data_IF_778865378027
#
_entry.id   IF_778865378027
#
_cell.length_a   1.000
_cell.length_b   1.000
_cell.length_c   1.000
_cell.angle_alpha   90.00
_cell.angle_beta   90.00
_cell.angle_gamma   90.00
#
_symmetry.space_group_name_H-M   'P 1'
#
loop_
_entity.id
_entity.type
_entity.pdbx_description
1 polymer ?
#
# COMPACT_ATOMS: atom_id res chain seq x y z
N UNK A 1 -3.00 15.60 17.47
CA UNK A 1 -4.23 16.32 15.93
C UNK A 1 -5.05 16.56 16.13
N UNK A 2 -5.50 16.48 17.74
CA UNK A 2 -7.02 16.75 18.09
C UNK A 2 -7.80 17.82 17.64
N UNK A 3 -8.86 17.87 16.88
CA UNK A 3 -9.78 18.90 16.34
C UNK A 3 -9.09 19.13 14.50
N UNK A 4 -7.83 18.72 14.29
CA UNK A 4 -7.52 19.21 12.53
C UNK A 4 -8.13 18.27 11.80
N UNK A 5 -8.28 18.86 10.40
CA UNK A 5 -8.94 18.34 9.47
C UNK A 5 -8.03 17.39 8.38
N UNK A 6 -7.65 16.27 8.31
CA UNK A 6 -6.81 15.67 7.23
C UNK A 6 -7.88 15.21 5.95
N UNK A 7 -7.48 15.40 5.01
CA UNK A 7 -7.57 15.26 3.76
C UNK A 7 -7.13 13.68 3.40
N UNK A 8 -7.86 12.72 3.29
CA UNK A 8 -7.54 11.72 2.41
C UNK A 8 -7.62 11.40 1.06
N UNK A 9 -6.57 11.47 0.04
CA UNK A 9 -7.38 10.97 -1.59
C UNK A 9 -7.09 9.96 -1.59
N UNK A 10 -8.03 9.20 -2.67
CA UNK A 10 -8.32 7.83 -1.65
C UNK A 10 -8.41 7.07 -0.74
N UNK A 11 -9.05 7.69 0.15
CA UNK A 11 -8.84 7.31 1.91
C UNK A 11 -9.58 6.07 1.77
N UNK A 12 -10.90 5.77 0.75
CA UNK A 12 -11.34 4.71 0.95
C UNK A 12 -10.89 3.25 0.28
N UNK A 13 -9.57 3.07 -0.19
CA UNK A 13 -8.73 2.10 -0.45
C UNK A 13 -8.37 1.23 0.55
N UNK A 14 -7.37 0.51 0.08
CA UNK A 14 -6.98 -0.49 0.80
C UNK A 14 -6.07 0.29 2.20
N UNK A 15 -5.02 0.88 1.49
CA UNK A 15 -4.19 1.92 3.27
C UNK A 15 -5.09 2.93 3.55
N UNK A 16 -6.03 3.41 2.96
CA UNK A 16 -6.75 4.73 3.29
C UNK A 16 -7.41 4.10 4.52
N UNK A 17 -8.12 2.95 4.81
CA UNK A 17 -8.75 2.65 5.59
C UNK A 17 -7.89 2.24 6.95
N UNK A 18 -6.60 2.10 7.07
CA UNK A 18 -6.00 2.03 7.98
C UNK A 18 -5.41 3.38 8.52
N UNK A 19 -4.72 3.69 7.83
CA UNK A 19 -4.68 5.86 7.56
C UNK A 19 -5.92 6.04 8.39
N UNK A 20 -7.17 6.36 8.02
CA UNK A 20 -8.21 6.84 8.36
C UNK A 20 -8.36 6.19 10.30
N UNK A 21 -8.10 4.81 10.48
CA UNK A 21 -8.04 4.18 11.57
C UNK A 21 -7.34 5.02 12.44
N UNK A 22 -5.94 5.09 12.30
CA UNK A 22 -4.96 5.40 12.88
C UNK A 22 -5.28 6.87 13.71
N UNK A 23 -5.79 7.91 12.42
CA UNK A 23 -6.22 9.58 12.46
C UNK A 23 -7.66 9.53 13.38
N UNK A 24 -8.38 8.66 12.89
CA UNK A 24 -9.52 8.89 13.87
C UNK A 24 -9.30 8.42 15.24
N UNK A 25 -8.31 7.77 16.00
CA UNK A 25 -7.61 7.19 17.28
C UNK A 25 -7.47 8.71 18.08
N UNK A 26 -6.68 8.99 17.67
CA UNK A 26 -6.14 10.46 17.77
C UNK A 26 -7.07 11.94 18.00
N UNK A 27 -8.48 11.24 17.76
CA UNK A 27 -9.21 12.42 17.58
C UNK A 27 -9.44 13.53 16.35
N UNK A 28 -8.27 12.90 15.35
CA UNK A 28 -8.56 13.32 14.26
C UNK A 28 -9.51 13.63 13.41
N UNK A 29 -10.13 14.90 12.80
CA UNK A 29 -11.03 14.57 11.86
C UNK A 29 -10.70 14.16 10.39
N UNK A 30 -11.01 13.29 9.49
CA UNK A 30 -10.41 12.91 8.90
C UNK A 30 -11.84 12.82 7.42
N UNK A 31 -11.19 13.65 6.26
CA UNK A 31 -12.32 13.85 4.99
C UNK A 31 -11.50 12.63 4.14
N UNK A 32 -12.43 11.90 3.88
CA UNK A 32 -12.60 10.78 2.63
C UNK A 32 -12.47 10.96 1.16
N UNK A 33 -11.90 11.15 0.56
CA UNK A 33 -11.74 12.19 -0.70
C UNK A 33 -11.59 10.63 -1.55
N UNK A 34 -12.71 9.95 -2.59
CA UNK A 34 -12.54 9.77 -3.78
C UNK A 34 -13.61 9.73 -4.97
N UNK A 35 -13.96 8.90 -5.85
CA UNK A 35 -14.81 9.03 -7.11
C UNK A 35 -16.01 8.91 -6.45
N UNK A 36 -16.30 7.42 -6.34
CA UNK A 36 -17.73 7.42 -5.26
C UNK A 36 -17.24 7.68 -3.61
N UNK A 37 -17.74 8.29 -3.18
CA UNK A 37 -17.77 8.47 -1.69
C UNK A 37 -18.63 7.17 -0.97
N UNK A 38 -19.57 7.39 -1.32
CA UNK A 38 -20.29 5.78 -1.10
C UNK A 38 -19.74 4.22 -0.78
N UNK A 39 -18.77 4.13 -1.23
CA UNK A 39 -18.21 3.17 -1.33
C UNK A 39 -16.89 2.96 -0.03
N UNK A 40 -17.13 4.31 0.65
CA UNK A 40 -16.12 4.56 1.74
C UNK A 40 -16.94 3.88 3.03
N UNK A 41 -18.38 4.56 2.93
CA UNK A 41 -19.12 4.51 3.84
C UNK A 41 -18.87 3.53 5.42
N UNK A 42 -18.35 2.66 5.20
CA UNK A 42 -17.86 1.96 5.37
C UNK A 42 -16.96 2.33 7.15
N UNK A 43 -16.47 3.20 6.65
CA UNK A 43 -15.11 4.26 7.71
C UNK A 43 -16.46 4.96 8.56
N UNK A 44 -17.30 5.10 8.24
CA UNK A 44 -18.19 5.52 9.46
C UNK A 44 -18.14 4.69 10.85
N UNK A 45 -17.91 3.60 10.85
CA UNK A 45 -18.23 2.85 12.42
C UNK A 45 -16.83 2.93 12.77
N UNK A 46 -15.62 3.36 12.16
CA UNK A 46 -14.46 3.24 13.11
C UNK A 46 -14.04 4.53 13.40
N UNK A 47 -14.85 5.67 13.61
CA UNK A 47 -14.59 6.83 14.11
C UNK A 47 -15.62 7.13 15.01
N UNK A 48 -15.55 8.44 16.01
CA UNK A 48 -16.99 8.90 16.78
C UNK A 48 -17.54 9.67 15.78
N UNK A 49 -18.85 10.14 16.57
CA UNK A 49 -19.56 11.09 15.61
C UNK A 49 -18.78 12.82 15.15
N UNK A 50 -19.15 12.88 14.11
CA UNK A 50 -18.67 14.17 13.04
C UNK A 50 -17.50 13.85 12.69
N UNK A 51 -16.31 12.67 12.95
CA UNK A 51 -15.07 12.79 13.06
C UNK A 51 -15.02 12.10 10.92
N UNK A 52 -15.83 12.29 10.37
CA UNK A 52 -15.75 11.14 9.27
C UNK A 52 -16.52 12.46 8.37
N UNK A 53 -15.75 12.82 7.20
CA UNK A 53 -16.21 13.65 6.15
C UNK A 53 -16.61 12.49 5.05
N UNK A 54 -16.80 12.75 3.84
CA UNK A 54 -17.04 11.82 2.50
C UNK A 54 -17.28 12.90 1.53
N UNK A 55 -16.32 13.45 0.78
CA UNK A 55 -16.47 14.10 -0.76
C UNK A 55 -16.10 13.30 -2.11
N UNK A 56 -16.42 13.69 -3.15
CA UNK A 56 -16.12 13.00 -4.81
C UNK A 56 -14.95 13.88 -4.52
N UNK A 57 -14.15 13.48 -5.75
CA UNK A 57 -13.01 13.76 -5.75
C UNK A 57 -11.95 12.48 -7.00
N UNK A 58 -11.55 13.13 -8.05
CA UNK A 58 -11.07 12.30 -9.06
C UNK A 58 -9.64 13.34 -9.00
N UNK A 59 -8.68 12.35 -8.78
CA UNK A 59 -7.29 12.85 -9.01
C UNK A 59 -6.67 13.21 -10.58
N UNK A 60 -7.52 12.60 -11.14
CA UNK A 60 -7.23 13.11 -13.02
C UNK A 60 -8.34 14.87 -13.18
N UNK A 61 -9.04 14.93 -11.80
CA UNK A 61 -9.28 16.42 -12.35
C UNK A 61 -9.40 17.58 -11.00
N UNK A 62 -8.40 18.39 -11.10
CA UNK A 62 -7.93 18.80 -10.05
C UNK A 62 -8.69 19.99 -9.56
N UNK A 63 -9.74 20.32 -10.49
CA UNK A 63 -10.77 21.31 -9.62
C UNK A 63 -11.74 20.71 -8.47
N UNK A 64 -11.57 18.96 -8.40
CA UNK A 64 -12.51 17.92 -7.36
C UNK A 64 -11.35 17.89 -6.71
N UNK A 65 -10.16 17.60 -6.80
CA UNK A 65 -8.89 17.59 -5.71
C UNK A 65 -9.21 19.19 -4.98
N UNK A 66 -8.96 20.45 -5.47
CA UNK A 66 -8.92 21.63 -4.91
C UNK A 66 -9.77 21.58 -3.62
N UNK A 67 -11.30 21.27 -4.30
CA UNK A 67 -12.76 21.22 -3.42
C UNK A 67 -12.56 20.34 -2.26
N UNK A 68 -11.84 19.12 -2.09
CA UNK A 68 -11.43 18.22 -1.26
C UNK A 68 -10.59 18.67 -0.70
N UNK A 69 -9.76 19.35 -0.60
CA UNK A 69 -8.49 19.55 0.30
C UNK A 69 -8.52 20.96 1.07
N UNK A 70 -9.84 22.01 0.53
CA UNK A 70 -10.12 23.03 1.01
C UNK A 70 -10.14 23.36 2.59
N UNK A 71 -9.27 24.05 3.29
CA UNK A 71 -9.29 23.88 4.64
C UNK A 71 -9.16 22.92 5.03
N UNK A 72 -8.35 21.88 4.95
CA UNK A 72 -7.70 21.13 5.66
C UNK A 72 -6.08 21.68 6.05
N UNK A 73 -6.09 20.93 7.25
CA UNK A 73 -4.93 21.03 7.94
C UNK A 73 -3.78 20.39 7.59
N UNK A 74 -4.02 19.47 7.01
CA UNK A 74 -2.81 18.81 6.39
C UNK A 74 -3.39 17.59 5.42
N UNK A 75 -3.07 17.07 4.16
CA UNK A 75 -2.97 16.00 3.19
C UNK A 75 -2.33 14.54 2.97
N UNK A 76 -2.71 13.90 2.67
CA UNK A 76 -2.81 12.51 2.36
C UNK A 76 -2.99 12.17 0.75
N UNK A 77 -1.90 11.65 0.05
CA UNK A 77 -2.24 10.82 -1.10
C UNK A 77 -1.77 9.55 -0.93
N UNK A 78 -3.14 8.75 -0.88
CA UNK A 78 -3.02 7.34 -1.32
C UNK A 78 -3.32 6.82 -2.56
N UNK A 79 -3.35 7.43 -3.52
CA UNK A 79 -3.86 7.00 -5.02
C UNK A 79 -2.51 6.53 -5.70
N UNK A 80 -2.88 5.39 -6.13
CA UNK A 80 -1.56 4.30 -7.06
C UNK A 80 -2.54 3.16 -8.02
N UNK A 81 -2.18 3.30 -8.98
CA UNK A 81 -2.67 2.28 -10.31
C UNK A 81 -1.67 1.12 -10.44
N UNK A 82 -2.05 0.12 -10.56
CA UNK A 82 -0.93 -1.17 -11.43
C UNK A 82 -1.33 -0.82 -12.85
N UNK A 83 -1.67 -0.38 -13.06
CA UNK A 83 -1.74 -0.41 -15.30
C UNK A 83 -3.04 1.13 -15.43
N UNK A 84 -3.38 0.91 -16.88
CA UNK A 84 -4.26 1.98 -17.20
C UNK A 84 -3.00 3.15 -17.53
N UNK A 85 -3.53 4.25 -17.29
CA UNK A 85 -2.93 5.94 -17.62
C UNK A 85 -2.12 5.88 -15.94
N UNK A 86 -0.82 5.74 -16.45
CA UNK A 86 -0.45 5.88 -14.67
C UNK A 86 0.16 6.75 -14.70
N UNK A 87 0.62 7.38 -16.04
CA UNK A 87 1.11 9.15 -15.77
C UNK A 87 0.28 10.05 -15.41
N UNK A 88 -1.41 9.69 -15.82
CA UNK A 88 -2.13 10.88 -15.12
C UNK A 88 -2.15 10.67 -13.78
N UNK A 89 -2.32 9.67 -13.66
CA UNK A 89 -2.55 9.16 -11.86
C UNK A 89 -1.17 9.66 -10.97
N UNK A 90 -0.35 8.95 -11.30
CA UNK A 90 1.00 9.14 -10.49
C UNK A 90 1.62 10.65 -10.69
N UNK A 91 1.66 10.81 -11.64
CA UNK A 91 2.45 11.83 -11.98
C UNK A 91 2.09 13.39 -11.66
N UNK A 92 0.66 13.38 -12.78
CA UNK A 92 -0.15 14.61 -12.99
C UNK A 92 -1.06 15.07 -11.70
N UNK A 93 -1.90 13.54 -11.19
CA UNK A 93 -2.79 14.03 -10.16
C UNK A 93 -1.80 13.81 -8.78
N UNK A 94 -0.56 13.12 -8.71
CA UNK A 94 -0.30 13.72 -7.34
C UNK A 94 0.62 15.42 -7.36
N UNK A 95 0.97 15.89 -8.58
CA UNK A 95 1.17 16.91 -8.70
C UNK A 95 -0.28 18.14 -8.43
N UNK A 96 -1.13 17.97 -8.73
CA UNK A 96 -2.32 18.69 -8.14
C UNK A 96 -2.98 18.20 -7.13
N UNK A 97 -2.58 17.09 -6.44
CA UNK A 97 -2.78 16.95 -5.29
C UNK A 97 -2.23 18.09 -4.12
N UNK A 98 -0.67 18.03 -4.33
CA UNK A 98 0.66 18.90 -3.99
C UNK A 98 0.07 20.87 -3.98
N UNK A 99 0.39 21.37 -5.51
CA UNK A 99 -0.43 22.32 -5.92
C UNK A 99 -1.61 22.78 -4.96
N UNK A 100 -2.80 21.57 -4.82
CA UNK A 100 -3.79 22.17 -4.62
C UNK A 100 -3.73 22.13 -2.61
N UNK A 101 -2.91 20.98 -2.10
CA UNK A 101 -2.56 20.83 -0.61
C UNK A 101 -1.89 22.52 -0.05
N UNK A 102 -1.07 23.28 -1.13
CA UNK A 102 -0.22 24.22 -1.07
C UNK A 102 -0.74 25.34 -1.04
N UNK A 103 -1.59 25.71 -1.95
CA UNK A 103 -2.91 26.70 -2.16
C UNK A 103 -3.65 26.83 -0.91
N UNK A 104 -4.48 25.65 -0.65
CA UNK A 104 -4.72 25.60 0.65
C UNK A 104 -4.41 25.96 1.33
N UNK A 105 -3.23 26.38 1.89
CA UNK A 105 -2.65 26.55 3.07
C UNK A 105 -2.09 24.93 3.88
N UNK A 106 -1.99 23.98 3.57
CA UNK A 106 -1.87 22.65 4.34
C UNK A 106 -0.48 22.53 4.86
N UNK A 107 -0.65 22.12 6.38
CA UNK A 107 0.70 22.42 7.01
C UNK A 107 1.22 21.35 6.64
N UNK A 108 0.59 20.05 5.98
CA UNK A 108 2.18 18.91 5.80
C UNK A 108 0.93 18.02 4.90
N UNK A 109 2.11 17.33 4.00
CA UNK A 109 1.87 16.57 2.67
C UNK A 109 2.62 15.44 3.08
N UNK A 110 1.39 14.33 3.26
CA UNK A 110 2.16 12.77 2.99
C UNK A 110 1.94 12.35 1.89
N UNK A 111 2.97 11.61 1.15
CA UNK A 111 2.75 11.22 -0.68
C UNK A 111 3.12 9.76 0.01
N UNK A 112 2.30 9.06 -0.43
CA UNK A 112 2.59 6.86 -0.62
C UNK A 112 3.03 6.90 -1.80
N UNK A 113 4.47 6.63 -1.88
CA UNK A 113 4.66 5.80 -3.22
C UNK A 113 5.02 4.66 -3.50
N UNK A 114 6.24 3.59 -3.79
CA UNK A 114 6.77 2.60 -3.22
C UNK A 114 8.27 2.16 -3.44
N UNK A 115 9.13 1.44 -2.85
CA UNK A 115 10.32 0.81 -2.82
C UNK A 115 10.43 0.48 -4.71
N UNK A 116 11.76 0.88 -4.78
CA UNK A 116 11.75 1.07 -6.53
C UNK A 116 11.40 2.35 -7.41
N UNK A 117 10.84 3.45 -6.50
CA UNK A 117 10.49 4.32 -7.49
C UNK A 117 11.41 5.27 -8.01
N UNK A 118 11.98 5.23 -9.08
CA UNK A 118 12.68 5.82 -9.88
C UNK A 118 12.76 6.87 -11.39
N UNK A 119 12.76 7.64 -11.59
CA UNK A 119 12.35 8.50 -12.73
C UNK A 119 12.74 8.15 -13.80
N UNK A 120 13.87 7.31 -13.97
CA UNK A 120 14.43 6.71 -14.82
C UNK A 120 14.14 5.23 -15.14
N UNK A 121 13.46 4.54 -14.51
CA UNK A 121 13.15 3.32 -14.21
C UNK A 121 12.52 2.02 -15.38
N UNK A 122 12.66 0.84 -15.54
CA UNK A 122 12.89 0.37 -16.91
C UNK A 122 11.11 -0.18 -16.42
N UNK A 123 10.44 -0.27 -15.20
CA UNK A 123 9.41 -0.29 -15.28
C UNK A 123 8.05 0.81 -15.49
N UNK A 124 7.37 1.14 -16.16
CA UNK A 124 6.54 1.98 -16.04
C UNK A 124 6.06 2.56 -14.80
N UNK A 125 5.63 1.48 -13.61
CA UNK A 125 5.15 2.24 -12.92
C UNK A 125 6.21 2.52 -11.33
N UNK A 126 7.47 1.78 -12.18
CA UNK A 126 8.63 2.42 -10.85
C UNK A 126 9.29 3.90 -11.69
N UNK A 127 8.84 4.15 -12.96
CA UNK A 127 9.39 5.18 -13.30
C UNK A 127 8.49 6.38 -13.20
N UNK A 128 6.78 6.09 -13.67
CA UNK A 128 5.65 7.25 -12.60
C UNK A 128 5.69 7.78 -11.27
N UNK A 129 6.16 6.69 -10.72
CA UNK A 129 6.13 6.65 -9.39
C UNK A 129 7.51 7.56 -8.88
N UNK A 130 8.64 7.44 -9.32
CA UNK A 130 9.69 8.24 -9.19
C UNK A 130 9.38 9.64 -10.07
N UNK A 131 8.70 9.58 -10.64
CA UNK A 131 8.23 11.29 -11.83
C UNK A 131 7.15 11.94 -11.12
N UNK A 132 6.39 11.41 -10.40
CA UNK A 132 5.15 11.71 -9.06
C UNK A 132 6.32 12.34 -7.63
N UNK A 133 6.71 11.06 -7.54
CA UNK A 133 7.74 12.06 -6.38
C UNK A 133 8.77 13.80 -6.41
N UNK A 134 9.16 13.73 -7.58
CA UNK A 134 9.46 14.70 -8.21
C UNK A 134 8.85 15.87 -8.16
N UNK A 135 7.79 15.64 -8.68
CA UNK A 135 6.33 16.73 -8.95
C UNK A 135 5.78 16.90 -7.66
N UNK A 136 5.84 15.91 -6.98
CA UNK A 136 5.33 16.65 -5.47
C UNK A 136 6.26 17.15 -4.90
N UNK A 137 7.50 17.34 -5.44
CA UNK A 137 8.61 18.19 -4.19
C UNK A 137 8.28 19.00 -4.63
N UNK A 138 8.36 19.47 -6.29
CA UNK A 138 8.30 20.70 -7.18
C UNK A 138 7.39 21.56 -6.35
N UNK A 139 6.00 21.00 -6.17
CA UNK A 139 4.59 21.42 -5.76
C UNK A 139 4.88 22.08 -4.54
N UNK A 140 5.05 20.72 -3.23
CA UNK A 140 5.05 20.80 -2.01
C UNK A 140 6.38 20.58 -1.31
N UNK A 141 7.44 21.45 -1.49
CA UNK A 141 8.76 20.69 -0.75
C UNK A 141 8.84 20.27 0.49
N UNK A 142 8.30 20.26 1.54
CA UNK A 142 8.19 19.67 2.86
C UNK A 142 7.23 18.71 2.65
N UNK A 143 7.46 17.70 1.47
CA UNK A 143 6.16 16.63 1.40
C UNK A 143 6.83 15.72 2.15
N UNK A 144 6.08 14.63 2.87
CA UNK A 144 6.76 13.48 3.19
C UNK A 144 6.60 12.52 2.59
N UNK A 145 7.58 11.59 1.64
CA UNK A 145 7.00 10.36 0.93
C UNK A 145 7.63 9.58 1.51
N UNK A 146 6.80 9.05 1.61
CA UNK A 146 6.39 6.90 2.12
C UNK A 146 6.53 5.99 0.87
N UNK A 147 7.52 5.26 1.13
CA UNK A 147 8.16 4.38 -0.02
C UNK A 147 7.67 2.85 1.04
N UNK A 148 6.83 1.83 1.04
CA UNK A 148 6.34 0.85 1.25
C UNK A 148 7.16 -0.31 0.36
N UNK A 149 7.14 -1.37 0.80
CA UNK A 149 7.52 -2.72 0.24
C UNK A 149 6.29 -3.19 0.26
N UNK A 150 6.43 -4.65 0.02
CA UNK A 150 4.83 -5.49 -0.99
C UNK A 150 3.70 -4.93 0.40
N UNK A 151 2.95 -4.07 0.94
CA UNK A 151 2.00 -4.14 2.13
C UNK A 151 0.81 -5.41 1.91
N UNK A 152 0.94 -5.56 3.27
CA UNK A 152 0.09 -6.90 3.17
C UNK A 152 -0.92 -6.55 4.50
N UNK A 153 -2.09 -7.28 4.44
CA UNK A 153 -3.07 -7.22 4.96
C UNK A 153 -4.52 -7.82 4.54
N UNK A 154 -5.49 -7.36 5.66
CA UNK A 154 -6.59 -8.72 4.83
C UNK A 154 -7.42 -8.28 3.75
N UNK A 155 -7.31 -6.78 3.35
CA UNK A 155 -7.76 -6.70 2.18
C UNK A 155 -6.74 -6.36 0.63
N UNK A 156 -5.46 -7.11 1.34
CA UNK A 156 -4.57 -7.05 -0.27
C UNK A 156 -4.54 -7.92 -1.15
N UNK A 157 -3.65 -7.58 -2.37
CA UNK A 157 -3.97 -8.16 -3.34
C UNK A 157 -3.10 -9.01 -3.99
N UNK A 158 -2.02 -8.81 -2.73
CA UNK A 158 -1.02 -9.66 -3.03
C UNK A 158 -0.32 -10.97 -2.54
N UNK A 159 -0.60 -10.97 -0.89
CA UNK A 159 -0.84 -12.27 -0.35
C UNK A 159 -1.95 -13.07 -0.53
N UNK A 160 -3.24 -12.40 -0.29
CA UNK A 160 -4.49 -13.10 -0.65
C UNK A 160 -4.65 -13.85 -2.28
N UNK A 161 -3.87 -13.12 -3.13
CA UNK A 161 -3.87 -13.78 -4.38
C UNK A 161 -2.85 -14.70 -4.31
N UNK A 162 -2.20 -15.43 -3.68
CA UNK A 162 -0.85 -16.24 -3.19
C UNK A 162 -1.73 -17.44 -2.50
N UNK A 163 -2.59 -16.78 -1.15
CA UNK A 163 -3.46 -17.77 -0.63
C UNK A 163 -4.46 -18.32 -1.40
N UNK A 164 -4.87 -17.53 -2.30
CA UNK A 164 -5.67 -18.03 -3.75
C UNK A 164 -5.06 -19.69 -3.96
N UNK A 165 -4.01 -19.12 -4.63
CA UNK A 165 -3.01 -19.50 -5.63
C UNK A 165 -2.12 -21.31 -4.97
N UNK A 166 -2.26 -21.50 -3.57
CA UNK A 166 -1.83 -22.44 -2.96
C UNK A 166 -3.09 -23.58 -2.71
N UNK A 167 -4.37 -23.54 -2.99
CA UNK A 167 -5.43 -24.21 -3.12
C UNK A 167 -5.12 -24.58 -4.24
N UNK A 168 -4.32 -24.95 -5.07
CA UNK A 168 -4.63 -25.61 -6.29
C UNK A 168 -3.32 -26.68 -6.02
N UNK A 169 -3.76 -27.91 -6.74
CA UNK A 169 -2.29 -28.92 -6.87
C UNK A 169 -1.08 -28.46 -7.37
N UNK A 170 -0.02 -27.76 -8.22
CA UNK A 170 0.67 -26.85 -8.92
C UNK A 170 0.36 -25.77 -8.87
N UNK A 171 1.48 -25.22 -8.16
CA UNK A 171 1.90 -23.83 -8.04
C UNK A 171 2.61 -23.06 -8.82
N UNK A 172 2.86 -22.01 -9.95
CA UNK A 172 4.46 -21.78 -10.74
C UNK A 172 4.78 -20.67 -9.75
N UNK A 173 6.37 -21.00 -9.69
CA UNK A 173 6.68 -19.66 -8.61
C UNK A 173 7.63 -19.48 -9.67
N UNK A 174 7.71 -17.71 -10.24
CA UNK A 174 8.14 -17.07 -10.97
C UNK A 174 9.14 -16.33 -10.20
N UNK A 175 10.60 -16.44 -10.73
CA UNK A 175 11.10 -15.46 -9.56
C UNK A 175 11.92 -16.21 -8.39
N UNK A 176 11.96 -16.88 -7.90
CA UNK A 176 12.03 -17.66 -6.61
C UNK A 176 12.75 -17.27 -5.65
N UNK A 177 13.91 -16.90 -6.06
CA UNK A 177 15.00 -15.79 -5.37
C UNK A 177 15.12 -14.46 -4.92
N UNK A 178 13.90 -14.04 -5.66
CA UNK A 178 13.81 -12.23 -5.62
C UNK A 178 12.91 -12.02 -4.23
N UNK A 179 13.75 -10.67 -2.97
CA UNK A 179 13.15 -10.80 -2.04
C UNK A 179 12.71 -9.68 -2.07
N UNK A 180 11.64 -9.73 -1.10
CA UNK A 180 10.61 -8.75 -0.80
C UNK A 180 10.81 -8.55 0.89
N UNK A 181 10.45 -7.30 1.66
CA UNK A 181 10.15 -7.11 3.07
C UNK A 181 8.94 -6.81 3.10
N UNK A 182 7.88 -7.84 2.79
CA UNK A 182 6.62 -7.08 3.50
C UNK A 182 6.26 -6.33 4.78
N UNK A 183 5.56 -5.36 4.54
CA UNK A 183 5.31 -4.42 5.91
C UNK A 183 3.42 -4.23 6.03
N UNK A 184 3.20 -4.51 7.06
CA UNK A 184 1.69 -4.49 7.69
C UNK A 184 0.96 -2.84 7.10
N UNK A 185 -0.06 -3.27 6.76
CA UNK A 185 -0.78 -1.76 6.07
C UNK A 185 -1.20 -1.15 7.80
N UNK A 186 -1.43 -1.39 8.81
CA UNK A 186 -1.55 -0.90 9.86
C UNK A 186 0.29 0.14 10.21
N UNK A 187 1.04 -0.76 9.87
CA UNK A 187 2.04 0.00 10.78
C UNK A 187 2.18 1.62 9.68
N UNK A 188 1.41 0.97 8.08
CA UNK A 188 2.15 2.10 7.04
C UNK A 188 1.17 3.29 7.57
N UNK A 189 -0.12 2.72 8.22
CA UNK A 189 -1.60 3.70 8.60
C UNK A 189 -0.30 4.69 9.59
N UNK A 190 0.16 3.63 10.61
CA UNK A 190 0.58 4.47 12.14
C UNK A 190 1.84 5.40 11.73
N UNK A 191 2.20 5.11 10.52
CA UNK A 191 3.56 6.18 9.83
C UNK A 191 3.47 7.31 8.91
N UNK A 192 1.86 7.05 8.36
CA UNK A 192 1.61 8.47 8.14
C UNK A 192 0.83 9.41 9.39
N UNK A 193 0.06 8.60 10.23
CA UNK A 193 -0.18 9.94 11.57
C UNK A 193 1.09 10.08 12.35
N UNK A 194 2.19 9.63 11.90
CA UNK A 194 3.39 9.96 12.77
C UNK A 194 4.17 11.03 11.94
N UNK A 195 4.06 11.19 10.73
CA UNK A 195 4.82 11.94 9.91
C UNK A 195 3.75 13.07 10.03
N UNK A 196 2.51 12.82 10.11
CA UNK A 196 1.74 14.46 10.12
C UNK A 196 1.39 14.90 10.90
N UNK A 197 1.98 14.23 12.52
CA UNK A 197 1.74 14.47 14.15
C UNK A 197 3.00 15.53 14.13
N UNK A 198 4.10 15.24 13.70
CA UNK A 198 5.45 15.75 13.39
C UNK A 198 6.02 16.26 12.06
N UNK A 199 4.87 17.02 11.27
CA UNK A 199 5.05 17.62 10.55
C UNK A 199 6.74 18.48 9.78
N UNK A 200 7.33 18.88 11.34
CA UNK A 200 8.50 19.88 10.88
C UNK A 200 9.60 18.77 10.93
N UNK A 201 9.54 17.75 12.05
CA UNK A 201 10.78 16.82 11.99
C UNK A 201 10.93 15.94 10.60
N UNK A 202 9.59 15.32 10.25
CA UNK A 202 9.20 14.74 8.92
C UNK A 202 9.39 15.27 7.26
N UNK A 203 9.04 16.65 7.32
CA UNK A 203 8.79 17.59 6.48
C UNK A 203 10.01 17.29 5.59
N UNK A 204 9.76 17.12 3.74
CA UNK A 204 11.27 16.82 2.94
C UNK A 204 12.25 15.42 2.80
N UNK A 205 11.33 14.46 3.87
CA UNK A 205 11.84 13.36 3.84
C UNK A 205 11.47 12.28 3.24
N UNK A 206 12.52 11.38 2.69
CA UNK A 206 12.06 10.09 2.02
C UNK A 206 12.22 8.62 3.37
N UNK A 207 11.23 8.06 3.33
CA UNK A 207 11.17 7.23 4.50
C UNK A 207 10.83 6.08 3.39
N UNK A 208 11.39 4.54 3.56
CA UNK A 208 11.25 3.89 2.85
C UNK A 208 10.54 2.54 4.05
N UNK A 209 9.15 2.25 3.95
CA UNK A 209 8.92 1.06 5.09
C UNK A 209 8.68 0.08 4.35
N UNK A 210 10.04 -0.85 5.40
CA UNK A 210 9.74 -2.42 5.32
C UNK A 210 9.22 -3.34 6.59
N UNK A 211 8.66 -4.19 6.41
CA UNK A 211 8.54 -5.09 8.10
C UNK A 211 9.95 -5.94 8.46
N UNK A 212 9.69 -6.43 9.65
CA UNK A 212 10.82 -6.84 10.26
C UNK A 212 11.55 -8.42 9.15
N UNK A 213 10.78 -8.64 8.10
CA UNK A 213 11.18 -9.69 7.58
C UNK A 213 11.29 -10.07 6.38
N UNK A 214 13.23 -10.69 5.85
CA UNK A 214 12.94 -10.09 4.51
C UNK A 214 13.01 -11.44 3.89
N UNK A 215 11.63 -11.92 2.77
CA UNK A 215 11.46 -13.69 2.14
C UNK A 215 11.25 -13.60 0.55
N UNK A 216 12.02 -14.63 0.05
CA UNK A 216 11.95 -14.54 -1.32
C UNK A 216 10.46 -14.73 -1.84
N UNK A 217 10.31 -14.58 -3.07
CA UNK A 217 9.43 -14.78 -3.27
C UNK A 217 8.70 -16.51 -2.72
N UNK A 218 10.17 -17.56 -3.34
CA UNK A 218 9.65 -18.68 -2.79
C UNK A 218 9.25 -18.88 -1.71
N UNK A 219 10.18 -18.73 -0.58
CA UNK A 219 9.86 -18.67 0.80
C UNK A 219 8.66 -17.73 1.39
N UNK A 220 7.82 -16.91 0.46
CA UNK A 220 7.09 -16.31 1.15
C UNK A 220 5.63 -17.29 0.51
N UNK A 221 5.25 -17.55 -0.62
CA UNK A 221 4.45 -18.60 -0.99
C UNK A 221 4.38 -20.16 -0.50
N UNK A 222 6.01 -20.64 0.13
CA UNK A 222 5.84 -21.83 0.56
C UNK A 222 5.22 -21.54 2.00
N UNK A 223 5.79 -20.56 2.39
CA UNK A 223 5.39 -20.23 4.08
C UNK A 223 3.47 -20.19 4.32
N UNK A 224 2.94 -19.23 3.04
CA UNK A 224 1.18 -19.01 3.05
C UNK A 224 0.95 -20.55 3.18
N UNK A 225 1.47 -21.64 1.53
CA UNK A 225 1.21 -22.75 1.81
C UNK A 225 1.10 -23.49 3.52
N UNK A 226 2.19 -23.17 4.15
CA UNK A 226 2.36 -24.40 5.37
C UNK A 226 1.41 -23.49 6.56
N UNK A 227 0.70 -22.31 6.02
CA UNK A 227 -0.03 -21.21 7.33
C UNK A 227 -1.66 -21.73 7.31
N UNK A 228 -1.91 -21.74 5.79
CA UNK A 228 -2.94 -22.80 5.23
C UNK A 228 -3.05 -24.25 5.12
N UNK A 229 -2.25 -24.88 5.69
CA UNK A 229 -1.88 -26.25 5.55
C UNK A 229 -1.99 -26.78 4.25
N UNK A 230 -2.08 -26.34 3.58
CA UNK A 230 -1.48 -26.53 2.07
C UNK A 230 -0.10 -27.29 1.32
N UNK A 231 0.30 -27.96 0.63
CA UNK A 231 1.07 -28.83 -0.30
C UNK A 231 0.73 -29.24 -1.65
N UNK A 232 1.10 -28.42 -2.28
CA UNK A 232 0.71 -28.08 -3.71
C UNK A 232 1.87 -28.31 -4.10
N UNK A 233 2.40 -29.08 -4.89
CA UNK A 233 3.29 -29.34 -5.73
C UNK A 233 4.03 -27.68 -6.40
N UNK A 234 5.17 -27.28 -5.69
CA UNK A 234 6.02 -26.03 -6.39
C UNK A 234 6.54 -26.36 -7.65
N UNK A 235 6.77 -25.44 -9.07
CA UNK A 235 7.29 -25.30 -10.06
C UNK A 235 7.84 -23.94 -10.57
N UNK A 236 9.28 -24.03 -10.20
CA UNK A 236 10.28 -23.11 -10.08
C UNK A 236 10.15 -22.72 -11.33
N UNK A 237 9.44 -21.41 -12.87
CA UNK A 237 10.10 -21.39 -13.91
C UNK A 237 11.13 -20.73 -14.06
N UNK A 238 11.41 -21.33 -15.27
CA UNK A 238 13.40 -20.47 -15.55
C UNK A 238 12.51 -18.78 -15.98
N UNK A 239 13.36 -18.37 -16.15
CA UNK A 239 13.22 -16.60 -16.44
C UNK A 239 12.35 -16.49 -18.03
N UNK A 240 12.75 -16.84 -18.90
CA UNK A 240 12.66 -16.82 -20.08
C UNK A 240 11.18 -17.77 -20.47
N UNK A 241 10.32 -18.20 -19.29
CA UNK A 241 9.10 -18.77 -19.73
C UNK A 241 8.05 -17.78 -18.72
N UNK A 242 9.15 -17.22 -17.38
CA UNK A 242 8.56 -16.18 -17.13
C UNK A 242 8.21 -14.52 -18.11
N UNK A 243 9.06 -14.69 -18.48
CA UNK A 243 8.99 -13.37 -19.27
C UNK A 243 8.62 -13.66 -21.04
N UNK A 244 7.97 -14.54 -21.30
CA UNK A 244 7.42 -15.48 -22.81
C UNK A 244 5.74 -14.73 -21.99
N UNK A 245 5.55 -15.72 -20.52
CA UNK A 245 3.84 -15.65 -20.20
C UNK A 245 3.82 -13.85 -19.91
N UNK A 246 4.62 -13.33 -19.39
CA UNK A 246 4.39 -11.93 -19.47
C UNK A 246 3.99 -10.97 -20.38
N UNK A 247 4.13 -11.42 -21.64
CA UNK A 247 4.02 -11.06 -23.03
C UNK A 247 2.26 -11.47 -23.26
N UNK A 248 1.92 -12.47 -23.04
CA UNK A 248 0.95 -12.97 -23.53
C UNK A 248 -0.17 -12.24 -22.83
N UNK A 249 -1.45 -12.21 -24.02
CA UNK A 249 -2.60 -11.82 -23.68
C UNK A 249 -3.53 -12.22 -22.43
N UNK A 250 -3.82 -11.74 -21.57
CA UNK A 250 -5.00 -12.12 -20.37
C UNK A 250 -3.80 -13.10 -19.02
N UNK A 251 -2.56 -13.03 -19.60
CA UNK A 251 -1.28 -13.29 -18.75
C UNK A 251 -2.02 -13.16 -17.27
N UNK A 252 -1.55 -14.17 -15.81
CA UNK A 252 -1.19 -13.71 -14.55
C UNK A 252 -0.32 -12.16 -14.20
N UNK A 253 0.46 -12.38 -15.01
CA UNK A 253 0.94 -11.31 -14.51
C UNK A 253 1.39 -10.17 -15.99
N UNK A 254 1.71 -8.93 -15.99
CA UNK A 254 1.91 -8.03 -16.58
C UNK A 254 3.70 -7.72 -16.80
N UNK A 255 3.83 -7.62 -18.60
CA UNK A 255 5.22 -6.78 -18.46
C UNK A 255 6.43 -5.81 -17.50
N UNK A 256 5.09 -4.69 -17.78
CA UNK A 256 5.69 -4.23 -16.26
C UNK A 256 5.78 -4.56 -14.94
N UNK A 257 5.09 -5.86 -14.16
CA UNK A 257 4.99 -6.07 -13.19
C UNK A 257 6.18 -7.35 -13.19
N UNK A 258 6.47 -8.09 -14.46
CA UNK A 258 7.64 -8.50 -14.84
C UNK A 258 9.24 -8.07 -14.58
N UNK A 259 9.12 -6.78 -15.21
CA UNK A 259 10.23 -6.03 -14.99
C UNK A 259 10.53 -5.65 -13.68
N UNK A 260 9.40 -5.36 -12.78
CA UNK A 260 9.48 -5.28 -11.68
C UNK A 260 10.28 -6.25 -10.37
N UNK A 261 9.74 -7.48 -10.76
CA UNK A 261 10.53 -8.41 -10.12
C UNK A 261 11.80 -8.95 -10.71
N UNK A 262 12.47 -8.13 -11.50
CA UNK A 262 13.64 -8.33 -11.98
C UNK A 262 14.91 -7.24 -10.73
N UNK A 263 14.50 -6.57 -9.54
CA UNK A 263 15.14 -6.47 -8.58
C UNK A 263 14.39 -6.94 -7.69
N UNK A 264 15.21 -7.10 -6.49
CA UNK A 264 14.50 -7.09 -5.04
C UNK A 264 13.73 -5.75 -4.38
N UNK A 265 12.78 -5.90 -3.78
CA UNK A 265 11.73 -5.07 -2.98
C UNK A 265 12.03 -4.88 -1.78
N UNK A 266 13.08 -4.86 -1.12
CA UNK A 266 13.76 -4.33 -0.03
C UNK A 266 14.48 -3.10 0.49
N UNK A 267 14.07 -2.57 1.80
CA UNK A 267 14.50 -1.38 2.39
C UNK A 267 15.88 -1.09 1.95
N UNK A 268 16.50 -0.08 1.44
CA UNK A 268 17.66 0.01 0.92
C UNK A 268 18.96 0.25 2.22
N UNK A 269 19.73 -0.12 2.15
CA UNK A 269 20.66 -0.17 3.17
C UNK A 269 21.29 1.62 3.99
N UNK A 270 21.06 1.82 5.23
CA UNK A 270 20.92 2.86 5.40
C UNK A 270 19.63 4.46 5.23
N UNK A 271 18.76 4.08 4.14
CA UNK A 271 17.36 4.53 4.68
C UNK A 271 16.22 4.70 5.50
N UNK A 272 16.11 5.67 5.75
CA UNK A 272 15.22 5.79 7.32
C UNK A 272 13.80 5.21 7.20
N UNK A 273 13.51 4.68 7.89
CA UNK A 273 12.37 3.54 7.93
C UNK A 273 11.43 4.07 8.46
N UNK A 274 10.26 2.74 8.90
CA UNK A 274 9.77 2.86 10.42
C UNK A 274 10.03 2.99 11.64
N UNK A 275 11.40 2.27 11.79
CA UNK A 275 11.94 2.70 12.94
C UNK A 275 12.05 4.26 13.20
N UNK A 276 12.64 5.29 12.31
CA UNK A 276 12.55 6.54 12.64
C UNK A 276 11.29 7.47 12.53
N UNK A 277 10.48 7.17 12.49
CA UNK A 277 8.75 7.24 12.14
C UNK A 277 8.27 6.87 13.96
N UNK A 278 9.10 5.83 14.84
CA UNK A 278 8.45 5.45 16.02
C UNK A 278 7.61 4.50 15.87
N UNK A 279 7.44 4.25 14.63
CA UNK A 279 6.83 2.59 14.38
C UNK A 279 7.54 1.35 15.03
N UNK A 280 6.89 0.21 15.40
CA UNK A 280 7.08 -0.90 15.72
C UNK A 280 6.59 -2.08 14.28
N UNK A 281 7.54 -2.58 13.58
CA UNK A 281 7.55 -2.97 12.45
C UNK A 281 6.45 -4.44 13.38
N UNK A 282 5.20 -4.67 12.62
CA UNK A 282 4.73 -5.91 12.54
C UNK A 282 5.07 -7.04 11.91
N UNK A 283 5.61 -8.39 12.41
CA UNK A 283 6.16 -9.57 11.91
C UNK A 283 4.47 -10.20 10.87
N UNK A 284 4.72 -10.55 9.50
CA UNK A 284 3.71 -11.24 8.69
C UNK A 284 3.13 -12.68 9.10
N UNK A 285 4.53 -13.16 10.28
CA UNK A 285 3.61 -14.35 10.64
C UNK A 285 3.15 -14.43 12.18
N UNK A 286 2.68 -13.05 12.59
CA UNK A 286 2.02 -12.85 13.80
C UNK A 286 0.62 -11.73 13.47
N UNK A 287 0.59 -11.23 12.04
CA UNK A 287 -0.71 -10.62 11.40
C UNK A 287 -1.35 -11.34 10.46
N UNK A 288 -0.85 -11.96 9.17
CA UNK A 288 -1.32 -12.35 8.38
C UNK A 288 -1.95 -13.97 8.54
N UNK A 289 -2.02 -14.66 9.39
CA UNK A 289 -2.31 -15.85 9.77
C UNK A 289 -4.05 -15.75 10.03
N UNK A 290 -4.58 -14.65 11.04
CA UNK A 290 -5.46 -14.40 11.02
C UNK A 290 -6.77 -14.13 10.39
N UNK A 291 -6.27 -13.58 9.20
CA UNK A 291 -7.06 -13.23 7.74
C UNK A 291 -7.28 -14.36 6.42
N UNK A 292 -5.73 -14.98 6.87
CA UNK A 292 -5.70 -16.42 5.94
C UNK A 292 -6.56 -17.17 6.33
N UNK A 293 -7.30 -17.39 7.41
CA UNK A 293 -7.95 -18.57 8.11
C UNK A 293 -8.84 -18.81 6.79
N UNK A 294 -9.56 -17.25 6.21
CA UNK A 294 -10.82 -17.72 4.87
C UNK A 294 -10.13 -18.64 4.02
N UNK A 295 -8.84 -18.78 3.62
CA UNK A 295 -8.81 -19.79 2.37
C UNK A 295 -7.88 -21.11 2.99
N UNK A 296 -8.47 -21.63 4.40
CA UNK A 296 -8.16 -23.05 4.77
C UNK A 296 -9.07 -24.04 4.15
N UNK A 297 -9.24 -25.21 4.18
CA UNK A 297 -10.41 -26.23 3.40
C UNK A 297 -11.56 -25.92 4.23
N UNK A 298 -11.15 -25.73 5.65
CA UNK A 298 -12.67 -25.70 6.00
C UNK A 298 -12.71 -24.90 6.88
N UNK A 299 -12.10 -22.87 6.23
CA UNK A 299 -11.81 -22.09 7.08
C UNK A 299 -11.87 -21.61 8.18
N UNK A 300 -12.07 -20.87 9.47
CA UNK A 300 -12.29 -20.83 10.99
C UNK A 300 -12.69 -22.28 11.36
N UNK A 301 -13.25 -23.11 10.93
CA UNK A 301 -14.05 -24.27 11.61
C UNK A 301 -13.11 -25.60 11.44
N UNK A 302 -11.93 -25.51 10.53
CA UNK A 302 -11.33 -26.65 10.51
C UNK A 302 -10.25 -27.38 11.70
N UNK A 303 -10.39 -26.68 12.61
CA UNK A 303 -9.97 -27.41 13.56
C UNK A 303 -10.16 -28.15 14.70
N UNK A 304 -11.84 -27.56 14.59
CA UNK A 304 -12.93 -28.48 15.02
C UNK A 304 -13.53 -29.71 14.47
N UNK A 305 -12.73 -29.78 13.37
CA UNK A 305 -13.36 -31.55 12.50
C UNK A 305 -11.92 -32.59 13.44
N UNK A 306 -10.60 -31.53 13.16
CA UNK A 306 -9.49 -32.60 13.71
C UNK A 306 -9.73 -32.77 15.30
N UNK A 307 -10.18 -32.05 16.07
CA UNK A 307 -10.43 -32.10 17.46
C UNK A 307 -11.70 -33.04 17.59
N UNK A 308 -12.48 -33.39 16.58
CA UNK A 308 -13.60 -34.25 16.87
C UNK A 308 -13.45 -36.28 15.95
N UNK A 309 -12.26 -35.80 15.14
CA UNK A 309 -11.72 -37.44 14.59
C UNK A 309 -10.29 -37.48 15.84
N UNK A 310 -9.94 -37.05 16.65
CA UNK A 310 -9.03 -37.88 17.60
C UNK A 310 -9.68 -38.27 19.00
#
# INVERSE_FOLDING_TARGET
>A
MTNKLVTLIGGGGFLGRYVARELMRDGTRVRIAQRDPRQAYFLRTQGGLGQTQFVAADIARPETVARAVEGADAVVNLVGVMGGNMQAIHVEGARAVAEAAHKAGAGALVHVSAIGADENGAAAYARSKGQGEAAVRQAFPNATILRPSIVFGREDQFVNRFAGMVSAPVVPILRAGVKFQPVFAGDVGEAVAHALRDAEAHGGKTYELGGPDVLSMGELIRWIAQTLGRKPNFVELPDFAGALLARLPGSPISWDQWLMLQADNVVAAGAPGLAELGVTAAPLATVAPDYLIRFRKAGRFGRRAETLAA
#
